data_IF_257253723010
#
_entry.id   IF_257253723010
#
_cell.length_a   1.000
_cell.length_b   1.000
_cell.length_c   1.000
_cell.angle_alpha   90.00
_cell.angle_beta   90.00
_cell.angle_gamma   90.00
#
_symmetry.space_group_name_H-M   'P 1'
#
loop_
_entity.id
_entity.type
_entity.pdbx_description
1 polymer ?
#
# COMPACT_ATOMS: atom_id res chain seq x y z
N UNK A 1 -14.49 8.82 -2.29
CA UNK A 1 -13.04 9.09 -1.45
C UNK A 1 -12.23 7.70 -1.30
N UNK A 2 -11.60 7.15 -1.52
CA UNK A 2 -10.82 5.87 -1.65
C UNK A 2 -10.22 5.46 0.09
N UNK A 3 -10.43 4.39 -0.01
CA UNK A 3 -9.63 4.18 1.37
C UNK A 3 -8.48 4.05 1.17
N UNK A 4 -7.55 3.95 0.50
CA UNK A 4 -6.09 4.27 0.56
C UNK A 4 -5.80 6.16 1.04
N UNK A 5 -6.36 6.66 0.77
CA UNK A 5 -6.76 8.34 1.02
C UNK A 5 -7.08 8.81 2.71
N UNK A 6 -8.10 7.99 3.05
CA UNK A 6 -8.33 7.43 4.43
C UNK A 6 -7.43 7.53 5.17
N UNK A 7 -7.19 5.65 5.19
CA UNK A 7 -6.24 5.20 5.76
C UNK A 7 -4.75 6.16 5.83
N UNK A 8 -4.32 6.73 5.09
CA UNK A 8 -3.09 8.06 5.12
C UNK A 8 -3.51 8.89 5.87
N UNK A 9 -4.96 9.49 5.98
CA UNK A 9 -5.09 10.49 6.59
C UNK A 9 -5.08 10.10 8.12
N UNK A 10 -5.27 8.90 8.38
CA UNK A 10 -5.56 8.52 10.34
C UNK A 10 -4.36 8.48 10.63
N UNK A 11 -3.16 7.96 9.47
CA UNK A 11 -2.11 7.13 9.73
C UNK A 11 -1.00 8.48 10.62
N UNK A 12 -0.77 7.92 11.95
CA UNK A 12 0.29 8.14 12.85
C UNK A 12 2.02 8.17 12.41
N UNK A 13 3.17 8.79 13.09
CA UNK A 13 4.15 8.80 12.84
C UNK A 13 4.47 6.93 12.95
N UNK A 14 5.13 6.70 12.59
CA UNK A 14 5.70 4.97 12.78
C UNK A 14 4.74 3.68 12.27
N UNK A 15 3.49 4.33 11.97
CA UNK A 15 2.40 4.21 11.41
C UNK A 15 2.18 3.07 10.48
N UNK A 16 1.48 2.19 10.48
CA UNK A 16 1.45 0.97 8.55
C UNK A 16 0.34 1.16 8.53
N UNK A 17 0.45 0.59 7.19
CA UNK A 17 -0.63 0.92 6.05
C UNK A 17 -0.37 -0.60 5.29
N UNK A 18 -0.98 -1.79 5.30
CA UNK A 18 -1.02 -2.56 4.76
C UNK A 18 -2.34 -3.42 3.62
N UNK A 19 -1.91 -3.40 2.33
CA UNK A 19 -2.75 -4.19 1.45
C UNK A 19 -2.71 -5.58 0.65
N UNK A 20 -3.86 -6.72 0.91
CA UNK A 20 -3.26 -7.85 0.96
C UNK A 20 -3.91 -8.47 -0.49
N UNK A 21 -4.17 -7.83 -1.62
CA UNK A 21 -4.34 -8.00 -2.20
C UNK A 21 -3.88 -7.52 -3.53
N UNK A 22 -2.57 -7.45 -3.60
CA UNK A 22 -1.22 -7.25 -4.33
C UNK A 22 -1.36 -8.62 -5.68
N UNK A 23 -1.92 -8.67 -6.29
CA UNK A 23 -2.17 -9.98 -7.01
C UNK A 23 -2.59 -9.59 -8.91
N UNK A 24 -2.04 -10.15 -9.75
CA UNK A 24 -2.58 -10.35 -11.07
C UNK A 24 -4.43 -10.29 -11.28
N UNK A 25 -4.63 -11.26 -10.42
CA UNK A 25 -6.26 -11.36 -10.53
C UNK A 25 -7.06 -10.12 -10.10
N UNK A 26 -6.60 -9.37 -9.29
CA UNK A 26 -6.96 -7.87 -8.65
C UNK A 26 -6.13 -6.54 -9.87
N UNK A 27 -6.19 -6.31 -10.76
CA UNK A 27 -5.27 -6.01 -12.01
C UNK A 27 -5.78 -4.35 -11.61
N UNK A 28 -6.76 -3.64 -11.36
CA UNK A 28 -7.03 -2.05 -10.68
C UNK A 28 -5.90 -2.03 -9.11
N UNK A 29 -6.32 -2.93 -8.40
CA UNK A 29 -5.38 -2.79 -7.04
C UNK A 29 -4.06 -2.90 -7.52
N UNK A 30 -3.82 -4.00 -8.21
CA UNK A 30 -1.86 -4.46 -8.75
C UNK A 30 -1.27 -3.15 -9.50
N UNK A 31 -2.19 -2.59 -10.58
CA UNK A 31 -1.68 -1.11 -11.06
C UNK A 31 -1.52 0.19 -10.14
N UNK A 32 -2.59 0.26 -9.57
CA UNK A 32 -2.36 1.46 -8.47
C UNK A 32 -1.64 1.20 -7.40
N UNK A 33 -0.97 0.26 -6.67
CA UNK A 33 -0.11 0.09 -5.87
C UNK A 33 1.28 -0.11 -6.61
N UNK A 34 1.20 -0.36 -8.54
CA UNK A 34 2.40 -0.24 -8.74
C UNK A 34 2.98 1.11 -8.95
N UNK A 35 1.71 2.06 -9.35
CA UNK A 35 1.82 3.61 -9.56
C UNK A 35 2.24 4.37 -8.36
N UNK A 36 1.35 3.84 -7.66
CA UNK A 36 1.64 4.61 -5.65
C UNK A 36 3.28 4.09 -5.55
N UNK A 37 3.90 3.06 -5.58
CA UNK A 37 5.29 2.71 -5.43
C UNK A 37 6.54 3.65 -6.01
N UNK A 38 6.09 4.18 -7.09
CA UNK A 38 6.52 5.37 -7.82
C UNK A 38 6.60 6.44 -7.19
N UNK A 39 5.58 6.82 -5.99
CA UNK A 39 5.88 7.78 -5.33
C UNK A 39 6.17 7.71 -3.74
N UNK A 40 6.34 6.59 -3.66
CA UNK A 40 6.30 6.24 -1.97
C UNK A 40 6.96 5.12 -1.78
N UNK A 41 7.89 4.97 -0.40
CA UNK A 41 8.35 3.75 -0.61
C UNK A 41 7.53 2.27 0.20
N UNK A 42 6.62 1.95 -0.55
CA UNK A 42 5.89 0.89 -0.64
C UNK A 42 6.78 -0.84 -0.92
N UNK A 43 6.59 -1.42 0.39
CA UNK A 43 7.52 -2.65 0.20
C UNK A 43 6.14 -4.04 -0.07
N UNK A 44 6.72 -5.00 -1.31
CA UNK A 44 5.88 -5.90 -0.99
C UNK A 44 6.66 -7.27 -0.31
N UNK A 45 5.84 -8.03 0.69
CA UNK A 45 6.32 -8.84 1.23
C UNK A 45 6.04 -9.98 0.62
N UNK A 46 7.52 -10.83 0.16
CA UNK A 46 7.88 -11.85 -0.87
C UNK A 46 7.01 -13.20 -0.34
N UNK A 47 6.60 -13.53 -1.18
CA UNK A 47 6.33 -14.61 -1.27
C UNK A 47 4.31 -15.06 -0.82
N UNK A 48 3.66 -13.52 -0.37
CA UNK A 48 2.68 -13.11 -0.44
C UNK A 48 1.44 -11.89 -1.66
N UNK A 49 0.78 -12.08 -0.58
CA UNK A 49 -0.12 -10.63 -1.83
C UNK A 49 -0.26 -9.27 -0.66
N UNK A 50 0.79 -9.37 -0.17
CA UNK A 50 0.81 -8.10 1.07
C UNK A 50 2.11 -6.94 0.36
N UNK A 51 1.04 -5.87 0.38
CA UNK A 51 2.32 -5.01 0.24
C UNK A 51 2.06 -3.93 1.70
N UNK A 52 3.28 -3.09 1.97
CA UNK A 52 3.71 -2.68 3.25
C UNK A 52 4.19 -1.14 2.97
N UNK A 53 3.01 0.00 3.36
CA UNK A 53 3.82 1.30 4.05
C UNK A 53 4.21 1.40 4.90
N UNK A 54 5.32 2.37 5.40
CA UNK A 54 5.30 2.89 7.29
C UNK A 54 5.67 4.31 6.81
N UNK A 55 4.73 5.26 7.67
CA UNK A 55 4.87 6.43 7.49
C UNK A 55 6.58 6.54 8.79
N UNK A 56 7.70 7.28 8.34
CA UNK A 56 8.43 7.84 8.88
C UNK A 56 8.24 8.16 10.32
N UNK A 57 9.09 7.91 11.53
CA UNK A 57 9.03 8.21 12.82
C UNK A 57 9.21 9.82 13.01
#
# INVERSE_FOLDING_TARGET
MSDSKKAFSMLKKGGVILWHDYKPEAPDVFSYLNELASELPLRHISGTDFVIFQRAS
#
